data_IF_487641708254
#
_entry.id   IF_487641708254
#
_cell.length_a   1.000
_cell.length_b   1.000
_cell.length_c   1.000
_cell.angle_alpha   90.00
_cell.angle_beta   90.00
_cell.angle_gamma   90.00
#
_symmetry.space_group_name_H-M   'P 1'
#
loop_
_entity.id
_entity.type
_entity.pdbx_description
1 polymer ?
#
# COMPACT_ATOMS: atom_id res chain seq x y z
N UNK A 1 -17.05 -20.85 -6.32
CA UNK A 1 -16.81 -19.62 -6.89
C UNK A 1 -15.62 -19.64 -5.98
N UNK A 2 -14.24 -20.18 -6.98
CA UNK A 2 -13.05 -19.39 -5.60
C UNK A 2 -13.22 -17.68 -5.65
N UNK A 3 -13.57 -17.34 -4.05
CA UNK A 3 -12.93 -16.49 -3.78
C UNK A 3 -11.81 -15.79 -4.33
N UNK A 4 -11.27 -15.28 -5.64
CA UNK A 4 -10.45 -14.39 -5.71
C UNK A 4 -9.76 -13.56 -4.46
N UNK A 5 -9.16 -14.29 -3.66
CA UNK A 5 -8.53 -13.34 -2.22
C UNK A 5 -7.98 -12.22 -2.64
N UNK A 6 -8.80 -11.32 -3.05
CA UNK A 6 -8.14 -9.92 -3.46
C UNK A 6 -6.80 -9.81 -2.19
N UNK A 7 -5.62 -9.72 -2.79
CA UNK A 7 -5.16 -9.53 -2.30
C UNK A 7 -4.61 -7.90 -1.36
N UNK A 8 -4.56 -7.58 -0.20
CA UNK A 8 -5.33 -6.34 0.45
C UNK A 8 -3.50 -6.00 1.07
N UNK A 9 -3.16 -5.11 1.10
CA UNK A 9 -1.69 -4.62 2.33
C UNK A 9 -2.50 -2.88 2.40
N UNK A 10 -1.96 -3.07 4.02
CA UNK A 10 -2.37 -1.78 4.61
C UNK A 10 -0.75 -1.31 4.57
N UNK A 11 -1.03 0.11 4.33
CA UNK A 11 0.76 0.61 4.38
C UNK A 11 0.33 2.57 5.21
N UNK A 12 1.45 2.58 5.63
CA UNK A 12 1.28 4.23 6.51
C UNK A 12 2.13 5.26 5.66
N UNK A 13 1.74 5.96 5.17
CA UNK A 13 1.93 7.45 4.16
C UNK A 13 2.00 8.39 5.52
N UNK A 14 3.07 10.00 4.84
CA UNK A 14 3.46 10.91 5.55
C UNK A 14 2.94 11.51 4.22
N UNK A 15 2.40 13.49 4.74
CA UNK A 15 2.66 14.08 3.92
C UNK A 15 3.23 14.94 4.55
N UNK A 16 4.34 15.86 4.35
CA UNK A 16 5.40 16.81 4.84
C UNK A 16 4.49 17.80 4.34
N UNK A 17 4.69 19.00 5.44
CA UNK A 17 4.73 20.62 5.70
C UNK A 17 2.65 20.80 5.16
N UNK A 18 1.75 20.15 5.69
CA UNK A 18 1.40 20.14 7.63
C UNK A 18 1.82 18.40 7.10
N UNK A 19 2.66 18.28 8.35
CA UNK A 19 2.98 16.72 9.11
C UNK A 19 1.46 15.94 9.44
N UNK A 20 1.37 15.23 8.19
CA UNK A 20 0.07 14.14 8.37
C UNK A 20 0.57 12.76 8.35
N UNK A 21 0.02 11.92 8.69
CA UNK A 21 -0.16 10.53 8.98
C UNK A 21 -1.22 10.21 8.30
N UNK A 22 -1.24 9.12 6.97
CA UNK A 22 -2.00 8.64 6.17
C UNK A 22 -2.08 6.95 6.56
N UNK A 23 -2.89 6.24 6.95
CA UNK A 23 -2.82 4.75 6.97
C UNK A 23 -4.08 4.49 6.08
N UNK A 24 -3.49 3.76 5.13
CA UNK A 24 -4.45 3.04 4.19
C UNK A 24 -4.90 1.67 4.14
N UNK A 25 -5.12 1.05 3.28
CA UNK A 25 -5.66 -0.62 2.91
C UNK A 25 -5.60 -0.75 1.25
N UNK A 26 -5.15 -1.28 0.52
CA UNK A 26 -5.68 -1.01 -0.95
C UNK A 26 -5.37 -2.70 -1.39
N UNK A 27 -6.03 -3.14 -2.75
CA UNK A 27 -6.09 -4.36 -2.97
C UNK A 27 -4.92 -4.17 -3.85
N UNK A 28 -4.20 -4.96 -4.15
CA UNK A 28 -2.91 -5.01 -5.00
C UNK A 28 -3.21 -6.61 -5.84
N UNK A 29 -2.59 -6.84 -6.61
CA UNK A 29 -2.85 -7.68 -7.71
C UNK A 29 -1.81 -9.08 -7.13
N UNK A 30 -2.51 -10.67 -7.37
CA UNK A 30 -1.46 -11.55 -6.69
C UNK A 30 -0.07 -11.44 -6.81
N UNK A 31 0.29 -11.17 -8.11
CA UNK A 31 1.86 -10.47 -8.40
C UNK A 31 2.21 -9.93 -7.31
N UNK A 32 1.99 -8.93 -6.78
CA UNK A 32 2.26 -7.84 -5.67
C UNK A 32 2.21 -8.09 -3.92
N UNK A 33 1.64 -9.37 -4.01
CA UNK A 33 1.74 -9.95 -2.60
C UNK A 33 2.41 -10.54 -2.34
N UNK A 34 3.33 -11.02 -3.66
CA UNK A 34 4.27 -12.20 -2.82
C UNK A 34 5.30 -11.71 -2.16
N UNK A 35 5.75 -10.17 -1.93
CA UNK A 35 6.07 -9.95 -1.18
C UNK A 35 5.95 -8.23 -0.53
N UNK A 36 6.49 -7.90 0.60
CA UNK A 36 6.20 -6.39 0.96
C UNK A 36 6.74 -5.19 -0.22
N UNK A 37 8.11 -5.57 -0.73
CA UNK A 37 8.77 -5.25 -1.77
C UNK A 37 7.75 -4.91 -2.72
N UNK A 38 7.50 -5.95 -3.27
CA UNK A 38 6.53 -5.55 -4.83
C UNK A 38 5.20 -4.70 -4.49
N UNK A 39 4.55 -4.91 -3.05
CA UNK A 39 3.30 -4.30 -2.88
C UNK A 39 3.92 -3.02 -2.27
N UNK A 40 5.09 -2.73 -1.80
CA UNK A 40 5.48 -1.15 -1.83
C UNK A 40 5.56 -0.62 -2.92
N UNK A 41 6.60 -1.06 -3.95
CA UNK A 41 6.50 -0.89 -5.63
C UNK A 41 5.18 -0.32 -5.93
N UNK A 42 4.24 -1.02 -5.88
CA UNK A 42 2.77 -0.84 -5.86
C UNK A 42 2.10 0.40 -5.26
N UNK A 43 2.58 0.39 -4.65
CA UNK A 43 1.49 1.30 -3.41
C UNK A 43 2.41 2.79 -3.65
N UNK A 44 3.68 2.97 -3.64
CA UNK A 44 4.68 4.31 -3.49
C UNK A 44 4.23 4.80 -4.80
N UNK A 45 3.92 4.59 -5.54
CA UNK A 45 3.43 5.35 -7.11
C UNK A 45 1.82 5.69 -6.60
N UNK A 46 1.04 5.46 -6.17
CA UNK A 46 0.20 5.40 -6.35
C UNK A 46 -0.41 6.39 -4.87
N UNK A 47 0.19 6.03 -3.61
CA UNK A 47 0.39 7.66 -2.96
C UNK A 47 1.12 8.25 -2.89
N UNK A 48 2.12 8.48 -3.56
CA UNK A 48 3.32 9.22 -4.20
C UNK A 48 2.14 10.58 -5.11
N UNK A 49 1.04 10.63 -5.21
CA UNK A 49 0.29 11.73 -5.53
C UNK A 49 0.08 12.55 -4.54
N UNK A 50 0.15 13.75 -4.78
CA UNK A 50 -0.45 15.33 -4.10
C UNK A 50 0.58 15.48 -2.70
N UNK A 51 1.76 14.70 -2.68
CA UNK A 51 2.70 15.32 -1.96
C UNK A 51 3.10 13.61 -0.47
N UNK A 52 1.95 12.94 -0.76
CA UNK A 52 2.62 12.07 0.34
C UNK A 52 3.73 10.88 -0.18
N UNK A 53 4.41 10.56 0.43
CA UNK A 53 5.29 9.42 0.80
C UNK A 53 5.19 8.43 1.35
N UNK A 54 5.27 7.02 0.96
CA UNK A 54 4.95 5.96 1.84
C UNK A 54 6.00 6.03 2.63
N UNK A 55 5.31 5.52 3.90
CA UNK A 55 6.58 5.47 5.06
C UNK A 55 7.05 3.63 4.65
N UNK A 56 5.81 2.74 5.23
CA UNK A 56 6.12 1.62 5.11
C UNK A 56 4.89 0.69 5.08
N UNK A 57 5.24 -0.08 4.08
CA UNK A 57 3.50 -1.56 4.63
C UNK A 57 3.96 -2.22 5.61
N UNK A 58 2.79 -1.91 6.20
CA UNK A 58 2.46 -3.21 7.88
C UNK A 58 2.38 -4.19 7.57
N UNK A 59 1.15 -4.52 6.57
CA UNK A 59 1.25 -6.15 5.91
C UNK A 59 0.43 -6.31 5.03
N UNK A 60 0.24 -7.75 4.57
CA UNK A 60 -0.48 -8.27 3.33
C UNK A 60 -1.53 -9.60 4.11
N UNK A 61 -2.53 -9.47 3.07
CA UNK A 61 -3.25 -10.07 3.97
C UNK A 61 -4.67 -10.56 2.63
N UNK A 62 -4.90 -11.75 2.61
CA UNK A 62 -5.78 -12.47 1.39
C UNK A 62 -7.08 -12.65 2.09
#
# INVERSE_FOLDING_TARGET
MSAQAGCYADYKAKQDNPLQLHYGMVELPDTACASLEAAAAQISPRVGVEGWTLLNVLSIFD
#
